data_IF_925840077323
#
_entry.id   IF_925840077323
#
_cell.length_a   1.000
_cell.length_b   1.000
_cell.length_c   1.000
_cell.angle_alpha   90.00
_cell.angle_beta   90.00
_cell.angle_gamma   90.00
#
_symmetry.space_group_name_H-M   'P 1'
#
loop_
_entity.id
_entity.type
_entity.pdbx_description
1 polymer ?
#
# COMPACT_ATOMS: atom_id res chain seq x y z
N UNK A 1 -20.33 -8.35 5.71
CA UNK A 1 -19.73 -9.19 5.66
C UNK A 1 -20.36 -10.28 4.21
N UNK A 2 -19.65 -10.73 3.13
CA UNK A 2 -20.36 -10.65 2.09
C UNK A 2 -19.48 -12.15 1.42
N UNK A 3 -20.02 -13.28 1.50
CA UNK A 3 -19.02 -14.37 0.79
C UNK A 3 -19.47 -13.97 -0.69
N UNK A 4 -18.31 -13.75 -1.48
CA UNK A 4 -18.59 -13.82 -2.82
C UNK A 4 -18.35 -14.60 -3.81
N UNK A 5 -18.51 -15.76 -3.40
CA UNK A 5 -18.41 -17.09 -3.96
C UNK A 5 -20.34 -17.78 -4.28
N UNK A 6 -20.93 -17.29 -3.39
CA UNK A 6 -22.12 -17.47 -3.16
C UNK A 6 -22.92 -16.36 -3.33
N UNK A 7 -22.43 -14.90 -3.25
CA UNK A 7 -22.97 -13.83 -3.31
C UNK A 7 -23.99 -13.56 -2.32
N UNK A 8 -23.93 -14.27 -1.04
CA UNK A 8 -24.79 -14.35 0.14
C UNK A 8 -24.07 -13.23 0.85
N UNK A 9 -24.98 -12.34 1.78
CA UNK A 9 -24.62 -11.40 2.87
C UNK A 9 -24.63 -12.50 4.02
N UNK A 10 -23.37 -12.50 4.99
CA UNK A 10 -23.38 -13.41 6.12
C UNK A 10 -23.54 -12.39 7.44
N UNK A 11 -23.57 -11.55 7.38
CA UNK A 11 -23.33 -10.38 8.22
C UNK A 11 -23.65 -9.34 7.96
N UNK A 12 -24.44 -8.52 8.59
CA UNK A 12 -24.61 -6.96 8.54
C UNK A 12 -25.01 -6.00 9.00
N UNK A 13 -24.69 -5.15 9.65
CA UNK A 13 -24.60 -3.99 10.76
C UNK A 13 -24.45 -2.72 10.66
N UNK A 14 -25.09 -1.86 11.15
CA UNK A 14 -24.88 -0.25 11.33
C UNK A 14 -23.43 -0.10 11.71
N UNK A 15 -22.31 0.55 11.09
CA UNK A 15 -20.91 0.70 11.93
C UNK A 15 -21.09 1.54 12.30
N UNK A 16 -21.61 2.73 12.06
CA UNK A 16 -21.33 4.18 12.65
C UNK A 16 -22.90 4.57 12.27
N UNK A 17 -22.97 5.62 13.24
CA UNK A 17 -24.55 6.81 12.91
C UNK A 17 -24.51 7.75 11.90
N UNK A 18 -23.04 8.32 11.99
CA UNK A 18 -22.96 9.84 11.58
C UNK A 18 -23.40 9.52 9.94
N UNK A 19 -23.58 10.58 9.19
CA UNK A 19 -24.27 10.30 7.98
C UNK A 19 -22.64 10.75 6.72
N UNK A 20 -21.60 10.58 7.24
CA UNK A 20 -20.38 10.43 6.73
C UNK A 20 -19.38 9.42 6.30
N UNK A 21 -19.10 9.33 5.04
CA UNK A 21 -18.57 7.74 4.42
C UNK A 21 -17.75 7.09 5.51
N UNK A 22 -17.75 5.99 5.96
CA UNK A 22 -17.57 5.03 7.17
C UNK A 22 -16.49 4.15 5.78
N UNK A 23 -14.98 3.56 6.65
CA UNK A 23 -14.69 2.49 5.98
C UNK A 23 -14.33 1.06 6.87
N UNK A 24 -14.36 -0.02 6.83
CA UNK A 24 -13.74 -1.17 7.25
C UNK A 24 -13.15 -2.09 6.32
N UNK A 25 -12.16 -2.53 7.49
CA UNK A 25 -10.99 -3.70 6.61
C UNK A 25 -11.11 -4.60 7.77
N UNK A 26 -10.31 -5.89 7.27
CA UNK A 26 -10.48 -7.24 8.65
C UNK A 26 -9.00 -6.81 9.07
N UNK A 27 -8.88 -7.54 9.92
CA UNK A 27 -7.88 -7.84 10.70
C UNK A 27 -7.29 -9.13 11.06
N UNK A 28 -6.41 -9.28 11.24
CA UNK A 28 -6.21 -10.95 12.25
C UNK A 28 -7.00 -11.44 12.96
N UNK A 29 -7.31 -12.78 12.52
CA UNK A 29 -8.45 -13.49 13.27
C UNK A 29 -10.19 -13.30 13.03
N UNK A 30 -9.92 -11.95 11.91
CA UNK A 30 -11.72 -12.40 11.00
C UNK A 30 -11.92 -10.86 11.83
N UNK A 31 -11.27 -10.43 12.93
CA UNK A 31 -11.66 -8.99 13.46
C UNK A 31 -11.77 -7.66 12.65
N UNK A 32 -12.63 -7.80 12.93
CA UNK A 32 -13.17 -6.11 12.24
C UNK A 32 -13.17 -4.39 12.44
N UNK A 33 -12.31 -3.80 11.87
CA UNK A 33 -11.92 -2.59 12.30
C UNK A 33 -12.59 -1.59 11.21
N UNK A 34 -13.34 -0.74 11.76
CA UNK A 34 -13.99 0.71 11.36
C UNK A 34 -13.80 1.43 11.60
N UNK A 35 -13.83 2.90 10.75
CA UNK A 35 -13.62 3.82 11.11
C UNK A 35 -14.60 4.70 9.89
N UNK A 36 -15.10 6.11 10.84
CA UNK A 36 -16.44 6.47 10.70
C UNK A 36 -16.83 7.94 11.80
N UNK A 37 -18.21 8.51 11.42
CA UNK A 37 -18.73 9.70 12.52
C UNK A 37 -19.37 9.22 13.46
N UNK A 38 -19.03 10.15 14.18
CA UNK A 38 -20.63 9.75 15.57
C UNK A 38 -21.55 10.35 14.81
N UNK A 39 -22.92 10.39 15.69
CA UNK A 39 -23.94 11.44 15.47
C UNK A 39 -23.98 12.52 15.39
N UNK A 40 -22.35 12.96 16.44
CA UNK A 40 -22.26 14.75 16.85
C UNK A 40 -21.02 14.96 15.54
N UNK A 41 -20.83 14.22 14.45
CA UNK A 41 -19.65 14.44 13.68
C UNK A 41 -18.62 14.47 14.10
N UNK A 42 -18.36 13.57 14.79
CA UNK A 42 -16.61 13.21 15.38
C UNK A 42 -16.50 11.83 14.56
N UNK A 43 -14.82 12.03 14.40
CA UNK A 43 -14.09 10.85 13.76
C UNK A 43 -14.11 9.34 14.87
N UNK A 44 -14.64 8.81 14.83
CA UNK A 44 -14.52 7.45 15.72
C UNK A 44 -13.97 6.02 14.81
N UNK A 45 -13.02 5.23 15.88
CA UNK A 45 -13.02 4.00 15.03
C UNK A 45 -13.65 3.02 16.33
N UNK A 46 -13.88 1.63 15.96
CA UNK A 46 -14.41 1.07 16.80
C UNK A 46 -13.73 -0.48 16.10
N UNK A 47 -13.89 -1.76 16.92
CA UNK A 47 -13.18 -2.49 16.71
C UNK A 47 -14.38 -3.75 17.39
N UNK A 48 -14.55 -4.33 15.61
CA UNK A 48 -15.88 -5.39 16.03
C UNK A 48 -15.37 -7.07 15.91
N UNK A 49 -16.03 -7.83 16.54
CA UNK A 49 -15.64 -9.29 16.28
C UNK A 49 -16.94 -9.66 14.99
N UNK A 50 -16.39 -10.85 13.96
CA UNK A 50 -17.48 -11.02 12.54
C UNK A 50 -18.86 -11.36 13.50
N UNK A 51 -19.05 -12.39 14.26
CA UNK A 51 -20.04 -12.69 14.91
C UNK A 51 -20.98 -11.56 15.59
N UNK A 52 -20.45 -10.67 16.36
CA UNK A 52 -21.34 -9.26 16.99
C UNK A 52 -21.06 -8.77 15.95
N UNK A 53 -20.79 -7.98 14.83
CA UNK A 53 -20.81 -6.82 14.54
C UNK A 53 -21.49 -5.73 14.86
N UNK A 54 -22.96 -5.78 15.06
CA UNK A 54 -23.53 -4.55 15.53
C UNK A 54 -23.42 -4.07 17.13
N UNK A 55 -22.33 -4.83 17.93
CA UNK A 55 -21.85 -4.90 19.17
C UNK A 55 -20.37 -4.77 19.26
N UNK A 56 -19.48 -3.25 19.23
CA UNK A 56 -18.37 -2.89 19.44
C UNK A 56 -18.06 -3.75 20.42
N UNK A 57 -16.81 -3.97 20.18
CA UNK A 57 -15.80 -4.30 21.55
C UNK A 57 -15.02 -3.20 22.18
N UNK A 58 -14.91 -2.34 21.45
CA UNK A 58 -14.78 -0.94 21.93
C UNK A 58 -15.08 0.54 20.30
N UNK A 59 -15.25 1.09 21.21
CA UNK A 59 -15.70 2.34 20.26
C UNK A 59 -14.41 3.64 20.46
N UNK A 60 -14.16 4.05 20.22
CA UNK A 60 -13.12 5.69 20.59
C UNK A 60 -13.39 6.41 19.41
N UNK A 61 -14.07 7.60 20.19
CA UNK A 61 -13.65 8.88 19.40
C UNK A 61 -11.75 9.92 19.53
N UNK A 62 -11.76 10.42 18.78
CA UNK A 62 -10.42 10.65 17.63
C UNK A 62 -10.36 12.22 18.11
N UNK A 63 -11.43 13.14 17.05
CA UNK A 63 -11.41 14.32 16.89
C UNK A 63 -12.74 14.94 16.25
N UNK A 64 -12.83 15.81 16.06
CA UNK A 64 -13.78 16.43 15.16
C UNK A 64 -14.02 17.09 13.72
N UNK A 65 -12.92 16.38 12.89
CA UNK A 65 -11.95 16.79 12.07
C UNK A 65 -12.80 16.40 10.95
N UNK A 66 -13.06 16.69 9.65
CA UNK A 66 -14.32 16.34 9.03
C UNK A 66 -13.62 15.21 7.62
N UNK A 67 -12.58 14.74 7.90
CA UNK A 67 -11.31 14.37 6.88
C UNK A 67 -11.94 12.63 6.99
N UNK A 68 -12.49 11.77 5.74
CA UNK A 68 -12.55 10.44 6.03
C UNK A 68 -11.63 9.86 6.30
N UNK A 69 -11.33 9.29 7.17
CA UNK A 69 -10.23 8.54 7.66
C UNK A 69 -10.31 7.31 7.14
N UNK A 70 -9.10 7.15 6.83
CA UNK A 70 -8.49 5.86 6.14
C UNK A 70 -7.73 4.58 7.14
N UNK A 71 -7.97 3.54 7.04
CA UNK A 71 -7.58 2.58 8.14
C UNK A 71 -6.39 2.20 7.53
N UNK A 72 -4.92 1.84 7.63
CA UNK A 72 -4.31 0.62 6.85
C UNK A 72 -3.90 -0.01 8.37
N UNK A 73 -3.69 -1.43 7.95
CA UNK A 73 -3.42 -2.37 8.74
C UNK A 73 -2.16 -2.71 8.42
N UNK A 74 -1.15 -3.11 9.36
CA UNK A 74 -0.23 -4.09 9.03
C UNK A 74 -0.11 -5.52 10.14
N UNK A 75 -0.63 -6.69 9.30
CA UNK A 75 -0.57 -8.06 10.04
C UNK A 75 0.16 -8.45 10.75
N UNK A 76 1.55 -7.79 10.14
CA UNK A 76 2.83 -8.62 10.61
C UNK A 76 3.65 -8.02 12.06
N UNK A 77 2.92 -6.89 12.66
CA UNK A 77 3.35 -6.17 13.53
C UNK A 77 2.21 -5.66 14.13
N UNK A 78 1.06 -6.03 13.89
CA UNK A 78 -0.94 -5.61 14.76
C UNK A 78 -0.88 -3.98 14.55
N UNK A 79 -0.33 -3.45 13.96
CA UNK A 79 0.03 -1.93 13.79
C UNK A 79 -1.43 -1.41 12.95
N UNK A 80 -2.34 -0.93 12.87
CA UNK A 80 -3.40 0.06 12.55
C UNK A 80 -2.69 1.71 12.33
N UNK A 81 -2.75 2.08 11.17
CA UNK A 81 -2.14 3.65 10.86
C UNK A 81 -3.70 4.25 10.67
N UNK A 82 -3.93 5.41 11.17
CA UNK A 82 -5.03 5.94 10.92
C UNK A 82 -4.83 7.37 10.07
N UNK A 83 -5.23 7.67 8.39
CA UNK A 83 -4.58 8.62 7.55
C UNK A 83 -6.04 9.39 7.09
N UNK A 84 -5.98 10.66 7.44
CA UNK A 84 -7.19 11.26 6.38
C UNK A 84 -7.08 12.28 5.51
N UNK A 85 -7.28 12.42 4.39
CA UNK A 85 -7.15 12.98 3.68
C UNK A 85 -7.55 14.89 4.10
N UNK A 86 -6.69 15.79 3.94
CA UNK A 86 -6.34 17.04 4.95
C UNK A 86 -5.80 17.12 6.01
N UNK A 87 -5.21 15.88 6.56
CA UNK A 87 -4.90 15.79 8.03
C UNK A 87 -3.57 15.92 7.46
N UNK A 88 -2.51 16.59 8.34
CA UNK A 88 -1.13 16.75 8.66
C UNK A 88 -0.80 15.80 9.42
N UNK A 89 -1.72 14.63 10.26
CA UNK A 89 -1.14 13.59 11.10
C UNK A 89 -1.29 12.01 10.52
N UNK A 90 -0.29 11.86 11.20
CA UNK A 90 -0.84 10.11 10.73
C UNK A 90 -1.10 9.33 12.88
N UNK A 91 -2.30 8.91 12.80
CA UNK A 91 -2.05 8.32 14.18
C UNK A 91 -1.73 7.14 14.01
N UNK A 92 -1.12 6.45 14.80
CA UNK A 92 -1.13 4.50 15.02
C UNK A 92 -1.60 4.31 16.58
N UNK A 93 -1.95 2.99 15.69
CA UNK A 93 -2.44 2.02 17.01
C UNK A 93 -1.98 0.28 17.27
N UNK A 94 -1.49 -0.08 18.26
CA UNK A 94 -1.11 -1.68 18.23
C UNK A 94 -2.53 -2.39 18.42
N UNK A 95 -3.04 -3.29 18.02
CA UNK A 95 -4.42 -4.12 18.39
C UNK A 95 -3.54 -5.47 19.15
N UNK A 96 -3.85 -5.23 20.56
CA UNK A 96 -4.16 -6.96 21.04
C UNK A 96 -4.74 -7.38 21.76
N UNK A 97 -4.97 -8.76 22.34
CA UNK A 97 -6.09 -9.33 22.83
C UNK A 97 -6.40 -8.61 24.01
N UNK A 98 -5.22 -8.10 24.79
CA UNK A 98 -6.19 -7.27 26.37
C UNK A 98 -6.39 -5.88 26.61
N UNK A 99 -7.74 -5.62 27.49
CA UNK A 99 -8.06 -4.74 26.79
C UNK A 99 -7.24 -3.09 27.75
N UNK A 100 -7.61 -2.34 26.94
CA UNK A 100 -8.19 -1.34 26.12
C UNK A 100 -8.45 -2.47 24.57
N UNK A 101 -7.65 -3.19 23.92
CA UNK A 101 -7.94 -4.08 22.43
C UNK A 101 -6.80 -2.82 22.05
N UNK A 102 -7.55 -1.87 21.72
CA UNK A 102 -6.46 -0.88 20.89
C UNK A 102 -5.71 0.05 21.70
N UNK A 103 -4.13 -0.10 21.51
CA UNK A 103 -3.25 0.73 21.70
C UNK A 103 -2.74 2.07 21.64
N UNK A 104 -3.55 3.26 21.95
CA UNK A 104 -2.50 4.31 21.11
C UNK A 104 -1.29 4.13 21.13
N UNK A 105 -0.30 4.60 20.30
CA UNK A 105 1.14 4.32 20.42
C UNK A 105 1.67 5.86 20.15
N UNK A 106 1.47 6.95 19.05
CA UNK A 106 2.00 7.81 18.91
C UNK A 106 1.09 8.46 17.59
N UNK A 107 1.71 9.46 17.24
CA UNK A 107 1.01 10.08 16.38
C UNK A 107 2.29 11.05 15.31
N UNK A 108 2.77 10.56 14.15
CA UNK A 108 3.43 11.56 13.41
C UNK A 108 3.07 12.54 13.14
N UNK A 109 3.30 14.22 12.97
CA UNK A 109 2.88 15.28 12.67
C UNK A 109 3.72 15.71 11.76
N UNK A 110 2.91 16.64 10.56
CA UNK A 110 3.74 17.34 9.73
C UNK A 110 3.12 18.93 9.89
N UNK A 111 3.81 19.76 9.07
CA UNK A 111 3.35 21.04 9.18
C UNK A 111 2.22 21.55 8.26
N UNK A 112 2.28 20.86 6.89
CA UNK A 112 1.09 20.70 5.33
C UNK A 112 0.28 19.14 5.82
N UNK A 113 -0.82 19.81 5.31
CA UNK A 113 -1.84 18.89 4.77
C UNK A 113 -2.03 17.97 3.69
N UNK A 114 -1.98 16.40 3.97
CA UNK A 114 -1.55 15.40 2.82
C UNK A 114 -2.76 15.14 2.24
N UNK A 115 -2.58 15.12 1.28
CA UNK A 115 -3.90 14.71 -0.35
C UNK A 115 -4.06 13.75 -0.61
N UNK A 116 -3.10 12.92 -0.28
CA UNK A 116 -3.60 10.95 -0.68
C UNK A 116 -2.16 10.60 -0.05
N UNK A 117 -2.18 9.64 0.46
CA UNK A 117 -1.53 8.41 1.58
C UNK A 117 -1.10 7.10 0.68
N UNK A 118 -0.37 6.55 0.55
CA UNK A 118 -0.24 4.80 0.09
C UNK A 118 1.18 4.42 1.17
N UNK A 119 0.94 2.96 1.51
CA UNK A 119 1.65 2.54 2.40
C UNK A 119 2.55 1.13 1.68
N UNK A 120 3.81 1.40 1.41
CA UNK A 120 4.59 0.40 0.69
C UNK A 120 4.40 -1.06 1.76
N UNK A 121 4.09 -1.82 0.92
CA UNK A 121 3.87 -3.35 1.09
C UNK A 121 5.48 -3.86 1.90
N UNK A 122 5.29 -4.95 3.25
CA UNK A 122 6.13 -5.09 3.90
C UNK A 122 7.62 -5.67 3.48
N UNK A 123 7.48 -6.22 2.18
CA UNK A 123 8.91 -6.45 1.44
C UNK A 123 9.74 -5.69 0.93
N UNK A 124 8.93 -4.49 0.55
CA UNK A 124 9.64 -2.90 -0.04
C UNK A 124 9.88 -1.71 1.45
N UNK A 125 10.12 -2.73 2.74
CA UNK A 125 10.08 -1.62 3.92
C UNK A 125 11.77 -2.26 3.85
N UNK A 126 12.96 -1.58 4.56
CA UNK A 126 14.21 -1.49 4.95
C UNK A 126 14.15 -2.48 5.83
N UNK A 127 14.50 -3.29 6.13
CA UNK A 127 14.83 -4.31 7.12
C UNK A 127 15.90 -4.13 7.88
N UNK A 128 17.54 -3.44 6.95
CA UNK A 128 18.41 -3.24 8.00
C UNK A 128 18.04 -1.86 9.04
N UNK A 129 17.85 -1.18 8.68
CA UNK A 129 17.21 -0.22 9.51
C UNK A 129 16.15 -0.21 10.61
N UNK A 130 15.20 -1.13 10.48
CA UNK A 130 13.81 -1.64 11.40
C UNK A 130 13.19 -0.89 11.23
N UNK A 131 13.10 -0.52 9.88
CA UNK A 131 11.98 0.09 9.22
C UNK A 131 10.56 -0.94 8.97
N UNK A 132 9.87 -0.48 9.89
CA UNK A 132 8.39 -1.17 10.51
C UNK A 132 7.31 -1.03 8.88
N UNK A 133 7.36 0.12 9.14
CA UNK A 133 6.35 0.43 7.48
C UNK A 133 6.71 1.93 6.96
N UNK A 134 6.59 2.28 5.84
CA UNK A 134 6.93 2.89 5.39
C UNK A 134 5.88 3.55 4.00
N UNK A 135 5.58 5.11 4.15
CA UNK A 135 4.36 6.02 3.66
C UNK A 135 5.05 6.64 2.53
N UNK A 136 3.94 7.04 1.43
CA UNK A 136 4.32 7.68 0.35
C UNK A 136 2.61 8.68 0.54
N UNK A 137 3.64 10.26 0.70
CA UNK A 137 2.73 11.00 1.28
C UNK A 137 2.65 11.92 0.19
N UNK A 138 1.63 12.10 -0.64
CA UNK A 138 1.21 13.35 -1.54
C UNK A 138 1.06 14.70 -0.96
N UNK A 139 2.11 15.38 -0.83
CA UNK A 139 2.26 16.97 -0.73
C UNK A 139 0.92 18.06 -1.68
N UNK A 140 0.84 19.05 -0.98
CA UNK A 140 0.27 20.15 -2.02
C UNK A 140 0.30 20.41 -3.21
N UNK A 141 2.04 20.68 -2.98
CA UNK A 141 2.48 21.10 -4.22
C UNK A 141 3.24 20.09 -5.21
N UNK A 142 3.33 20.31 -6.78
CA UNK A 142 3.29 19.32 -7.73
C UNK A 142 2.21 18.55 -8.05
N UNK A 143 2.54 17.64 -9.25
CA UNK A 143 1.55 16.77 -9.81
C UNK A 143 2.15 16.22 -9.65
N UNK A 144 1.53 14.78 -9.46
CA UNK A 144 1.35 13.51 -9.26
C UNK A 144 0.22 12.86 -9.70
N UNK A 145 0.96 11.65 -11.14
CA UNK A 145 -0.59 10.84 -11.80
C UNK A 145 0.12 9.89 -10.95
N UNK A 146 -1.33 9.24 -10.47
CA UNK A 146 -1.80 8.02 -10.10
C UNK A 146 -1.97 6.85 -11.36
N UNK A 147 -1.42 5.85 -11.32
CA UNK A 147 -1.67 4.71 -12.25
C UNK A 147 -2.10 3.42 -11.12
N UNK A 148 -3.06 3.59 -11.16
CA UNK A 148 -4.11 2.08 -11.32
C UNK A 148 -3.85 1.22 -11.36
N UNK A 149 -2.35 0.11 -11.29
CA UNK A 149 -2.38 -1.03 -12.35
C UNK A 149 -3.09 -2.51 -11.59
N UNK A 150 -4.65 -1.57 -12.05
CA UNK A 150 -5.64 -2.75 -12.00
C UNK A 150 -5.26 -4.14 -13.07
N UNK A 151 -5.31 -5.65 -11.98
CA UNK A 151 -6.16 -6.53 -12.67
C UNK A 151 -6.88 -5.93 -13.55
N UNK A 152 -6.99 -7.01 -14.67
CA UNK A 152 -7.58 -6.96 -16.12
C UNK A 152 -9.19 -7.72 -14.85
N UNK A 153 -10.64 -6.69 -14.92
CA UNK A 153 -12.29 -7.46 -15.21
C UNK A 153 -12.88 -6.37 -14.71
N UNK A 154 -13.46 -5.61 -15.45
CA UNK A 154 -14.45 -5.13 -15.93
C UNK A 154 -15.44 -4.43 -14.77
N UNK A 155 -14.81 -3.12 -14.72
CA UNK A 155 -16.07 -2.14 -14.36
C UNK A 155 -16.41 -0.57 -15.02
N UNK A 156 -17.84 -0.78 -15.13
CA UNK A 156 -18.06 0.74 -15.91
C UNK A 156 -17.79 2.01 -15.23
N UNK A 157 -17.16 3.19 -15.78
CA UNK A 157 -16.94 4.68 -15.06
C UNK A 157 -17.96 5.39 -14.31
N UNK A 158 -17.46 4.90 -13.19
CA UNK A 158 -18.20 6.68 -12.15
C UNK A 158 -17.82 6.17 -10.59
N UNK A 159 -16.54 5.14 -10.17
CA UNK A 159 -16.68 5.01 -8.79
C UNK A 159 -14.91 5.38 -8.21
N UNK A 160 -14.89 6.35 -7.77
CA UNK A 160 -13.51 6.40 -7.20
C UNK A 160 -12.77 5.29 -6.16
N UNK A 161 -12.12 4.74 -7.02
CA UNK A 161 -10.82 3.46 -6.67
C UNK A 161 -9.82 4.33 -5.91
N UNK A 162 -10.27 3.85 -4.30
CA UNK A 162 -9.69 4.46 -3.11
C UNK A 162 -8.18 3.65 -2.67
N UNK A 163 -7.78 3.12 -3.38
CA UNK A 163 -6.23 2.56 -3.24
C UNK A 163 -5.30 3.24 -3.96
N UNK A 164 -4.20 3.70 -3.47
CA UNK A 164 -3.04 4.66 -3.94
C UNK A 164 -1.95 3.31 -4.16
N UNK A 165 -1.62 2.88 -5.45
CA UNK A 165 -0.93 1.99 -6.02
C UNK A 165 -0.22 2.88 -6.55
N UNK A 166 1.42 3.01 -6.30
CA UNK A 166 2.22 3.73 -7.72
C UNK A 166 3.17 2.76 -8.16
N UNK A 167 2.86 2.51 -9.40
CA UNK A 167 3.89 1.92 -10.22
C UNK A 167 4.12 2.54 -11.51
N UNK A 168 5.13 2.56 -12.05
CA UNK A 168 5.70 3.32 -13.82
C UNK A 168 6.02 2.23 -14.09
N UNK A 169 5.76 1.75 -15.35
CA UNK A 169 6.00 0.85 -16.16
C UNK A 169 6.19 1.78 -17.35
N UNK A 170 7.21 2.64 -17.50
CA UNK A 170 7.82 3.19 -18.78
C UNK A 170 9.02 4.36 -18.88
N UNK A 171 9.12 4.86 -17.50
CA UNK A 171 10.08 6.03 -17.55
C UNK A 171 11.54 5.87 -16.75
N UNK A 172 12.66 6.09 -17.16
CA UNK A 172 13.76 6.11 -16.26
C UNK A 172 13.55 7.41 -15.42
N UNK A 173 14.13 7.28 -13.86
CA UNK A 173 13.64 8.11 -13.21
C UNK A 173 14.64 9.13 -13.17
N UNK A 174 13.70 10.57 -13.84
CA UNK A 174 13.69 12.06 -13.46
C UNK A 174 13.95 12.20 -11.64
N UNK A 175 14.94 13.25 -11.82
CA UNK A 175 14.57 13.21 -10.06
C UNK A 175 13.81 14.77 -9.72
N UNK A 176 12.51 14.81 -10.60
CA UNK A 176 11.52 16.64 -10.92
C UNK A 176 10.38 15.29 -9.84
N UNK A 177 10.29 14.08 -9.33
CA UNK A 177 9.54 13.61 -8.15
C UNK A 177 9.07 14.32 -7.00
N UNK A 178 10.44 14.81 -6.58
CA UNK A 178 10.57 15.07 -5.01
C UNK A 178 9.87 16.18 -4.35
N UNK A 179 9.22 17.18 -4.46
CA UNK A 179 8.39 18.07 -4.63
C UNK A 179 6.90 17.79 -3.86
N UNK A 180 6.35 16.89 -5.05
CA UNK A 180 5.32 16.18 -4.96
C UNK A 180 4.82 15.01 -3.75
N UNK A 181 5.87 14.37 -3.71
CA UNK A 181 6.46 13.36 -2.55
C UNK A 181 7.07 12.95 -1.96
N UNK A 182 6.49 12.82 -0.62
CA UNK A 182 7.67 13.04 0.67
C UNK A 182 7.25 11.24 1.27
N UNK A 183 8.74 10.95 1.46
CA UNK A 183 8.61 9.34 2.22
C UNK A 183 8.97 9.47 3.55
N UNK A 184 7.76 8.76 4.46
CA UNK A 184 7.78 9.04 5.84
C UNK A 184 7.92 7.46 6.15
N UNK A 185 9.39 7.02 6.89
CA UNK A 185 9.41 6.16 7.47
C UNK A 185 9.33 5.81 8.77
N UNK A 186 8.56 4.96 9.61
CA UNK A 186 8.51 4.41 10.30
C UNK A 186 9.84 3.63 11.19
N UNK A 187 9.91 3.65 12.13
CA UNK A 187 11.23 2.83 12.22
C UNK A 187 11.14 2.33 14.01
N UNK A 188 11.25 0.93 14.35
CA UNK A 188 11.76 0.89 15.76
C UNK A 188 13.13 0.68 16.41
N UNK A 189 13.89 1.71 17.06
CA UNK A 189 14.28 2.10 17.33
C UNK A 189 15.50 1.19 18.07
N UNK A 190 16.41 0.30 17.23
CA UNK A 190 16.89 -0.55 17.44
C UNK A 190 18.88 -0.42 17.77
N UNK A 191 19.42 -0.71 18.66
CA UNK A 191 20.80 -1.01 18.85
C UNK A 191 21.44 -2.02 18.16
N UNK A 192 20.85 -2.74 17.44
CA UNK A 192 21.51 -3.75 16.59
C UNK A 192 21.52 -3.73 15.35
N UNK A 193 22.16 -4.29 14.37
CA UNK A 193 22.09 -3.86 12.96
C UNK A 193 22.46 -5.79 12.81
N UNK A 194 22.22 -6.65 13.59
CA UNK A 194 21.19 -8.12 13.34
C UNK A 194 19.95 -7.92 12.84
N UNK A 195 19.53 -9.11 12.27
CA UNK A 195 18.00 -8.90 11.66
C UNK A 195 17.45 -9.24 12.63
N UNK A 196 16.06 -8.49 12.78
CA UNK A 196 15.18 -8.49 14.08
C UNK A 196 14.05 -9.51 13.74
N UNK A 197 13.89 -11.02 14.21
CA UNK A 197 13.21 -11.48 14.06
C UNK A 197 11.77 -11.59 14.48
N UNK A 198 11.96 -10.57 15.71
CA UNK A 198 10.79 -10.15 16.81
C UNK A 198 10.02 -9.07 16.27
N UNK A 199 10.62 -8.42 14.87
CA UNK A 199 10.36 -7.04 14.41
C UNK A 199 9.20 -8.18 12.44
N UNK A 200 9.92 -8.42 12.23
CA UNK A 200 9.67 -9.49 10.84
C UNK A 200 9.53 -10.78 11.31
N UNK A 201 8.51 -10.86 11.38
CA UNK A 201 7.87 -12.20 11.53
C UNK A 201 7.74 -12.56 9.58
N UNK A 202 6.95 -14.01 9.59
CA UNK A 202 6.74 -14.24 8.03
C UNK A 202 5.93 -13.62 7.76
N UNK A 203 6.01 -12.70 6.46
CA UNK A 203 4.88 -11.84 5.96
C UNK A 203 4.21 -12.64 4.50
N UNK A 204 3.26 -12.19 4.24
CA UNK A 204 2.86 -12.61 2.93
C UNK A 204 4.16 -12.78 2.10
N UNK A 205 3.88 -14.04 0.81
CA UNK A 205 4.73 -13.89 0.07
C UNK A 205 4.17 -13.11 -1.34
N UNK A 206 5.35 -13.20 -2.30
CA UNK A 206 4.61 -12.85 -4.31
C UNK A 206 4.04 -14.62 -4.65
N UNK A 207 3.58 -15.16 -4.00
CA UNK A 207 2.93 -16.50 -4.54
C UNK A 207 1.70 -16.98 -3.89
N UNK A 208 0.75 -16.97 -4.98
CA UNK A 208 -0.22 -17.17 -4.60
C UNK A 208 -0.73 -18.48 -3.73
N UNK A 209 -1.24 -18.59 -3.23
CA UNK A 209 -1.66 -20.05 -1.95
C UNK A 209 -2.94 -21.20 -3.28
N UNK A 210 -3.44 -19.89 -3.37
CA UNK A 210 -4.34 -21.40 -4.61
C UNK A 210 -4.69 -20.24 -5.84
N UNK A 211 -5.14 -21.28 -7.25
CA UNK A 211 -4.69 -20.51 -8.59
C UNK A 211 -6.35 -20.29 -8.36
N UNK A 212 -7.22 -19.50 -9.53
CA UNK A 212 -8.60 -18.57 -9.67
C UNK A 212 -9.45 -20.13 -9.54
N UNK A 213 -9.26 -20.97 -10.14
CA UNK A 213 -10.49 -22.23 -10.51
C UNK A 213 -10.30 -22.89 -9.24
N UNK A 214 -9.57 -23.09 -8.31
CA UNK A 214 -9.32 -23.71 -7.21
C UNK A 214 -10.56 -23.20 -6.02
N UNK A 215 -9.98 -21.95 -6.56
CA UNK A 215 -10.56 -20.81 -4.94
C UNK A 215 -12.37 -20.54 -5.65
N UNK A 216 -12.15 -20.90 -6.43
CA UNK A 216 -14.16 -20.81 -7.59
C UNK A 216 -14.79 -22.14 -6.82
N UNK A 217 -13.90 -23.57 -7.03
CA UNK A 217 -14.42 -24.37 -6.66
C UNK A 217 -14.29 -24.53 -5.33
N UNK A 218 -14.23 -23.71 -4.54
CA UNK A 218 -14.47 -23.83 -3.12
C UNK A 218 -13.66 -23.88 -2.29
N UNK A 219 -12.44 -24.19 -2.48
CA UNK A 219 -10.97 -24.51 -2.09
C UNK A 219 -10.67 -23.01 -1.28
N UNK A 220 -10.33 -23.52 0.29
CA UNK A 220 -9.93 -21.85 1.22
C UNK A 220 -8.52 -22.50 1.47
N UNK A 221 -7.48 -21.72 1.39
CA UNK A 221 -5.93 -21.83 1.73
C UNK A 221 -5.13 -20.69 2.37
N UNK A 222 -4.46 -20.87 3.43
CA UNK A 222 -3.87 -19.68 4.51
C UNK A 222 -2.97 -18.94 3.21
N UNK A 223 -2.40 -17.85 3.03
CA UNK A 223 -1.62 -17.60 2.05
C UNK A 223 -0.34 -17.51 2.05
N UNK A 224 0.60 -18.11 1.53
CA UNK A 224 1.81 -18.47 1.29
C UNK A 224 2.73 -17.27 2.10
N UNK A 225 3.73 -18.03 3.32
CA UNK A 225 4.27 -16.61 3.76
C UNK A 225 5.76 -16.95 3.84
N UNK A 226 6.82 -16.03 3.60
CA UNK A 226 7.89 -15.68 3.46
C UNK A 226 8.86 -14.82 4.68
N UNK A 227 9.90 -15.54 4.77
CA UNK A 227 10.49 -14.44 5.99
C UNK A 227 11.73 -13.32 4.99
N UNK A 228 12.00 -12.19 5.99
CA UNK A 228 12.28 -11.23 5.66
C UNK A 228 13.29 -11.06 5.20
N UNK A 229 14.31 -12.39 6.10
CA UNK A 229 15.50 -12.36 6.44
C UNK A 229 16.51 -12.02 5.12
N UNK A 230 15.67 -12.86 3.93
CA UNK A 230 16.86 -12.76 2.83
C UNK A 230 17.04 -11.34 2.06
N UNK A 231 16.32 -10.60 2.53
CA UNK A 231 16.34 -9.10 2.16
C UNK A 231 17.17 -8.43 2.99
N UNK A 232 18.06 -9.10 4.12
CA UNK A 232 18.98 -8.22 4.62
C UNK A 232 20.48 -7.97 4.41
N UNK A 233 20.93 -6.96 3.79
CA UNK A 233 22.61 -7.17 3.34
C UNK A 233 23.17 -8.37 3.78
N UNK A 234 22.90 -8.36 5.27
CA UNK A 234 24.04 -9.37 5.59
C UNK A 234 24.07 -11.41 5.82
N UNK A 235 22.60 -11.10 5.29
CA UNK A 235 22.12 -12.98 4.74
C UNK A 235 22.15 -12.81 3.17
N UNK A 236 22.82 -12.53 2.59
CA UNK A 236 23.50 -12.82 0.76
C UNK A 236 24.75 -12.90 1.09
N UNK A 237 25.15 -14.22 1.56
CA UNK A 237 26.38 -14.65 1.68
C UNK A 237 26.21 -15.18 -0.09
N UNK A 238 27.48 -14.48 -0.78
CA UNK A 238 28.21 -14.78 -1.63
C UNK A 238 27.72 -15.55 -2.43
N UNK A 239 27.04 -15.47 -3.30
CA UNK A 239 27.75 -14.98 -5.43
C UNK A 239 26.67 -13.93 -5.95
N UNK A 240 27.41 -12.91 -6.18
CA UNK A 240 27.34 -11.81 -7.80
C UNK A 240 28.10 -11.10 -7.79
N UNK A 241 29.23 -11.40 -8.53
CA UNK A 241 30.14 -10.39 -9.69
C UNK A 241 29.25 -9.47 -10.21
N UNK A 242 28.98 -8.59 -9.03
CA UNK A 242 28.79 -6.85 -9.20
C UNK A 242 30.37 -6.66 -9.47
N UNK A 243 30.85 -6.34 -10.38
CA UNK A 243 32.37 -6.06 -10.55
C UNK A 243 31.88 -4.46 -9.98
N UNK A 244 32.47 -3.90 -8.68
CA UNK A 244 32.54 -2.46 -8.72
C UNK A 244 33.70 -1.76 -9.42
N UNK A 245 33.23 -1.31 -10.81
CA UNK A 245 33.99 -0.62 -11.69
C UNK A 245 33.88 1.15 -10.63
N UNK A 246 34.95 0.76 -9.71
CA UNK A 246 35.75 2.20 -9.15
C UNK A 246 36.74 2.85 -10.58
N UNK A 247 36.44 3.82 -10.55
CA UNK A 247 37.36 4.61 -12.09
C UNK A 247 37.20 5.75 -12.20
N UNK A 248 37.64 6.53 -12.22
CA UNK A 248 37.37 8.20 -12.17
C UNK A 248 36.36 8.51 -13.53
N UNK A 249 35.16 8.84 -13.21
CA UNK A 249 34.10 8.93 -13.91
C UNK A 249 34.12 10.26 -15.70
N UNK A 250 36.17 10.62 -16.08
CA UNK A 250 36.44 11.16 -16.99
C UNK A 250 36.88 10.03 -18.52
N UNK A 251 36.66 8.55 -18.07
CA UNK A 251 36.91 8.05 -19.33
C UNK A 251 35.99 7.13 -20.31
N UNK A 252 34.65 7.86 -19.86
CA UNK A 252 33.25 7.27 -20.71
C UNK A 252 33.40 8.02 -21.58
N UNK A 253 33.89 9.70 -22.01
CA UNK A 253 33.06 10.58 -23.10
C UNK A 253 34.10 10.13 -24.08
N UNK A 254 35.02 9.44 -24.35
CA UNK A 254 35.44 8.69 -25.66
C UNK A 254 35.13 7.51 -26.50
N UNK A 255 34.24 6.83 -25.24
CA UNK A 255 33.81 5.57 -26.25
C UNK A 255 32.24 5.98 -26.94
N UNK A 256 32.02 7.37 -26.84
CA UNK A 256 30.33 7.18 -27.53
C UNK A 256 30.70 7.59 -29.54
N UNK A 257 32.00 7.81 -29.63
CA UNK A 257 32.02 8.40 -30.81
C UNK A 257 32.56 7.45 -32.27
N UNK A 258 32.16 6.10 -32.13
CA UNK A 258 32.44 5.15 -33.26
C UNK A 258 31.09 4.21 -33.14
N UNK A 259 30.03 4.50 -33.27
CA UNK A 259 28.84 3.50 -33.91
C UNK A 259 28.24 4.64 -35.04
N UNK A 260 28.63 4.76 -36.62
CA UNK A 260 28.24 5.18 -37.50
C UNK A 260 26.38 4.08 -37.73
N UNK A 261 25.77 4.57 -37.67
CA UNK A 261 24.61 3.69 -39.07
C UNK A 261 24.74 4.49 -40.55
N UNK A 262 24.86 3.40 -40.99
CA UNK A 262 24.92 3.84 -42.70
C UNK A 262 23.50 3.78 -43.35
N UNK A 263 23.13 5.05 -43.26
CA UNK A 263 21.48 5.85 -43.93
C UNK A 263 21.74 5.26 -45.35
N UNK A 264 20.80 4.18 -45.65
CA UNK A 264 20.16 3.72 -47.26
C UNK A 264 18.81 4.55 -47.37
N UNK A 265 18.21 5.08 -48.31
CA UNK A 265 17.05 5.72 -48.68
C UNK A 265 16.74 4.64 -49.46
N UNK A 266 15.10 4.23 -49.11
CA UNK A 266 14.25 3.58 -49.95
C UNK A 266 13.17 4.24 -49.68
N UNK A 267 12.85 5.55 -50.77
CA UNK A 267 11.33 5.80 -50.84
C UNK A 267 10.17 4.96 -51.34
N UNK A 268 9.56 5.03 -50.93
CA UNK A 268 7.68 5.10 -51.44
C UNK A 268 6.91 4.63 -50.92
N UNK A 269 6.01 5.85 -50.77
CA UNK A 269 4.22 4.92 -50.83
C UNK A 269 3.25 5.11 -49.11
N UNK A 270 3.05 5.81 -49.38
CA UNK A 270 1.10 6.31 -48.99
C UNK A 270 0.29 5.08 -49.01
N UNK A 271 -1.02 5.28 -48.31
CA UNK A 271 -1.73 5.22 -46.92
C UNK A 271 -2.58 4.42 -46.64
N UNK A 272 -3.04 4.01 -45.23
CA UNK A 272 -4.42 3.57 -45.27
C UNK A 272 -4.67 3.98 -43.32
N UNK A 273 -5.42 5.33 -43.17
CA UNK A 273 -5.86 5.23 -41.90
C UNK A 273 -7.83 4.74 -42.00
N UNK A 274 -7.69 4.32 -40.71
CA UNK A 274 -9.77 4.32 -40.51
C UNK A 274 -10.35 3.15 -41.19
N UNK A 275 -10.57 2.16 -40.82
CA UNK A 275 -11.98 1.69 -40.57
C UNK A 275 -12.00 0.25 -39.70
N UNK A 276 -12.41 0.70 -38.22
CA UNK A 276 -13.07 -0.29 -37.64
C UNK A 276 -13.67 0.08 -36.17
N UNK A 277 -14.54 0.89 -36.87
CA UNK A 277 -15.65 1.29 -35.77
C UNK A 277 -16.69 1.37 -36.46
N UNK A 278 -17.43 0.59 -37.14
CA UNK A 278 -18.96 0.64 -37.25
C UNK A 278 -18.84 -1.00 -37.72
N UNK A 279 -20.30 -1.81 -36.93
CA UNK A 279 -20.91 -3.04 -37.19
C UNK A 279 -20.36 -4.80 -36.57
N UNK A 280 -20.53 -4.37 -35.62
CA UNK A 280 -21.97 -5.20 -34.64
C UNK A 280 -22.57 -5.35 -33.78
#
# INVERSE_FOLDING_TARGET
>A
IIDPRKGEVESEAIAHEGSKASRAIFLKHGLVFTTGFSRMSERQYSLRTPDALNEPIVTVEIDTSNGVMFPLYDPDTNLIYLCGKGDSVIRYFEVTPEPPFVHYINTFQTPDPQRGIGMMPKRGCDVATCEIAKFYRLNNSGLCQCIITGSFLYKPANEQTGHLMVSNRHRPWTPETTEALQVVSMTVPRKSELFQEDLYPDTLSDEASLTADEWLAGEDAEPCTMSLKRLHPRSRGIKSPIAQIRGPINTLIQRKTKFRPKLRRLHTTIPFIAKLFEQK
#
